data_IF_843600070546
#
_entry.id   IF_843600070546
#
_cell.length_a   1.000
_cell.length_b   1.000
_cell.length_c   1.000
_cell.angle_alpha   90.00
_cell.angle_beta   90.00
_cell.angle_gamma   90.00
#
_symmetry.space_group_name_H-M   'P 1'
#
loop_
_entity.id
_entity.type
_entity.pdbx_description
1 polymer ?
#
# COMPACT_ATOMS: atom_id res chain seq x y z
N UNK A 1 7.90 -32.80 -20.45
CA UNK A 1 8.55 -31.35 -19.98
C UNK A 1 7.52 -31.14 -19.21
N UNK A 2 7.53 -31.42 -17.34
CA UNK A 2 6.69 -31.40 -16.41
C UNK A 2 6.50 -29.54 -16.43
N UNK A 3 5.37 -29.00 -16.42
CA UNK A 3 5.05 -28.18 -15.71
C UNK A 3 5.18 -27.91 -14.25
N UNK A 4 6.08 -27.15 -14.12
CA UNK A 4 6.58 -26.53 -12.60
C UNK A 4 5.17 -25.66 -12.59
N UNK A 5 4.04 -26.28 -11.37
CA UNK A 5 3.56 -25.53 -11.18
C UNK A 5 3.92 -24.43 -10.45
N UNK A 6 4.13 -22.61 -10.44
CA UNK A 6 4.61 -21.71 -9.95
C UNK A 6 4.24 -22.15 -8.72
N UNK A 7 4.93 -22.64 -7.61
CA UNK A 7 4.91 -22.41 -6.00
C UNK A 7 4.84 -21.33 -5.76
N UNK A 8 3.96 -21.09 -5.25
CA UNK A 8 3.25 -20.48 -4.46
C UNK A 8 4.44 -19.56 -3.81
N UNK A 9 4.30 -18.04 -3.59
CA UNK A 9 5.15 -16.89 -2.77
C UNK A 9 4.93 -16.07 -1.58
N UNK A 10 4.23 -16.63 -0.29
CA UNK A 10 3.77 -16.14 0.65
C UNK A 10 4.13 -15.23 1.23
N UNK A 11 2.89 -13.95 1.19
CA UNK A 11 3.64 -12.90 2.19
C UNK A 11 4.16 -12.89 3.42
N UNK A 12 4.84 -13.10 3.78
CA UNK A 12 5.86 -13.20 5.15
C UNK A 12 5.43 -12.32 6.35
N UNK A 13 5.86 -11.04 5.72
CA UNK A 13 5.75 -9.80 6.28
C UNK A 13 5.42 -8.49 6.09
N UNK A 14 4.92 -7.54 6.72
CA UNK A 14 4.41 -6.42 6.11
C UNK A 14 4.73 -5.28 6.90
N UNK A 15 5.63 -4.37 6.99
CA UNK A 15 5.95 -3.33 7.60
C UNK A 15 5.60 -1.29 7.09
N UNK A 16 5.16 -0.69 7.97
CA UNK A 16 4.25 0.09 7.15
C UNK A 16 5.64 1.34 8.72
N UNK A 17 6.09 2.40 7.65
CA UNK A 17 6.60 3.61 8.50
C UNK A 17 6.38 4.64 8.41
N UNK A 18 5.77 5.84 8.70
CA UNK A 18 5.46 7.35 8.26
C UNK A 18 6.74 8.34 9.11
N UNK A 19 6.90 8.80 7.93
CA UNK A 19 7.95 9.74 8.11
C UNK A 19 7.53 11.37 8.18
N UNK A 20 7.75 12.26 8.98
CA UNK A 20 7.62 13.85 8.10
C UNK A 20 8.91 14.72 7.60
N UNK A 21 8.88 15.38 6.17
CA UNK A 21 9.90 15.75 5.95
C UNK A 21 9.51 16.76 5.84
N UNK A 22 10.47 18.22 6.24
CA UNK A 22 10.13 19.29 6.37
C UNK A 22 10.76 19.47 4.87
N UNK A 23 9.52 20.82 4.53
CA UNK A 23 9.93 21.83 3.23
C UNK A 23 11.29 22.30 3.52
N UNK A 24 11.42 22.88 2.33
CA UNK A 24 12.94 23.92 2.52
C UNK A 24 12.54 25.53 2.69
N UNK A 25 11.09 25.83 2.85
CA UNK A 25 10.85 26.62 3.47
C UNK A 25 8.84 26.69 3.31
N UNK A 26 8.36 27.28 4.49
CA UNK A 26 6.52 27.19 4.02
C UNK A 26 6.36 27.65 2.42
N UNK A 27 5.39 26.52 2.26
CA UNK A 27 4.67 26.18 1.14
C UNK A 27 3.06 26.72 1.15
N UNK A 28 2.45 27.00 -0.02
CA UNK A 28 0.63 27.44 -0.18
C UNK A 28 0.58 27.02 -1.03
N UNK A 29 -1.02 26.66 -1.95
CA UNK A 29 -1.41 26.54 -2.72
C UNK A 29 -2.78 27.28 -3.06
N UNK A 30 -3.06 28.46 -2.05
CA UNK A 30 -4.37 29.43 -1.77
C UNK A 30 -4.91 28.72 -0.81
N UNK A 31 -5.51 27.92 -0.70
CA UNK A 31 -6.21 26.89 0.20
C UNK A 31 -5.45 26.23 1.44
N UNK A 32 -4.86 25.87 1.14
CA UNK A 32 -3.86 25.26 2.23
C UNK A 32 -2.70 25.64 2.61
N UNK A 33 -1.80 25.89 3.49
CA UNK A 33 -0.13 26.49 3.85
C UNK A 33 0.51 24.53 4.64
N UNK A 34 1.40 24.67 4.19
CA UNK A 34 2.38 23.52 5.00
C UNK A 34 3.74 23.52 5.00
N UNK A 35 4.48 23.15 6.09
CA UNK A 35 5.55 23.41 5.75
C UNK A 35 7.02 21.38 6.03
N UNK A 36 5.60 20.87 6.08
CA UNK A 36 5.91 19.24 5.49
C UNK A 36 5.28 18.56 4.77
N UNK A 37 6.08 17.46 4.12
CA UNK A 37 5.19 16.07 3.89
C UNK A 37 5.46 14.91 4.51
N UNK A 38 4.05 14.51 4.73
CA UNK A 38 4.18 13.19 5.34
C UNK A 38 4.28 11.87 4.28
N UNK A 39 4.36 11.19 4.71
CA UNK A 39 5.37 9.93 4.02
C UNK A 39 5.07 8.60 4.35
N UNK A 40 4.07 7.95 4.23
CA UNK A 40 4.35 6.17 4.66
C UNK A 40 4.76 5.72 3.49
N UNK A 41 5.47 4.36 4.26
CA UNK A 41 6.51 3.68 3.81
C UNK A 41 6.52 2.82 4.25
N UNK A 42 6.02 1.26 2.96
CA UNK A 42 5.61 -0.05 3.52
C UNK A 42 6.56 -0.81 2.84
N UNK A 43 7.56 -1.48 3.74
CA UNK A 43 7.81 -2.45 3.08
C UNK A 43 7.42 -4.31 3.24
N UNK A 44 7.69 -5.48 2.31
CA UNK A 44 6.66 -6.24 2.08
C UNK A 44 8.00 -7.71 1.76
N UNK A 45 7.80 -8.67 2.64
CA UNK A 45 8.88 -9.58 2.60
C UNK A 45 7.88 -10.48 1.92
N UNK A 46 8.26 -11.41 1.00
CA UNK A 46 8.08 -12.52 0.20
C UNK A 46 9.01 -13.31 -0.52
N UNK A 47 9.53 -14.72 -0.25
CA UNK A 47 10.06 -15.68 -0.92
C UNK A 47 12.01 -15.06 -0.88
N UNK A 48 11.77 -14.51 0.65
CA UNK A 48 13.51 -14.27 0.50
C UNK A 48 13.77 -12.39 -0.12
N UNK A 49 12.90 -12.18 -0.79
CA UNK A 49 12.91 -10.69 -1.60
C UNK A 49 12.16 -9.78 -0.10
N UNK A 50 12.74 -8.27 -0.27
CA UNK A 50 11.32 -7.40 0.02
C UNK A 50 11.44 -6.00 -1.02
N UNK A 51 10.19 -5.82 -1.06
CA UNK A 51 10.13 -5.10 -1.96
C UNK A 51 9.75 -3.78 -0.91
N UNK A 52 9.55 -2.54 -2.34
CA UNK A 52 9.05 -1.22 -1.31
C UNK A 52 7.94 -1.07 -2.08
N UNK A 53 6.86 0.32 -1.12
CA UNK A 53 6.44 1.00 -1.87
C UNK A 53 6.11 2.42 -1.00
N UNK A 54 5.04 3.31 -1.11
CA UNK A 54 4.77 4.57 -0.56
C UNK A 54 3.72 5.24 -0.65
N UNK A 55 3.44 6.06 -0.05
CA UNK A 55 2.49 6.92 -0.30
C UNK A 55 2.60 8.21 0.49
N UNK A 56 2.23 9.41 0.12
CA UNK A 56 1.73 11.13 0.64
C UNK A 56 0.57 10.73 1.45
N UNK A 57 0.50 10.65 3.16
CA UNK A 57 -0.30 10.22 3.70
C UNK A 57 -0.14 10.35 5.13
N UNK A 58 -1.64 10.82 5.77
CA UNK A 58 -0.72 11.06 7.49
C UNK A 58 -0.62 9.81 8.28
N UNK A 59 0.27 9.70 9.47
CA UNK A 59 0.53 8.77 10.06
C UNK A 59 -0.48 7.86 10.44
N UNK A 60 -1.52 8.33 10.32
CA UNK A 60 -2.85 7.13 10.33
C UNK A 60 -2.55 5.86 10.11
N UNK A 61 -2.18 5.82 8.55
CA UNK A 61 -2.61 5.08 7.39
C UNK A 61 -1.33 3.87 7.77
N UNK A 62 -0.35 4.55 8.43
CA UNK A 62 0.53 3.21 8.51
C UNK A 62 0.04 2.43 9.80
N UNK A 63 -1.18 2.87 11.06
CA UNK A 63 -1.83 1.69 11.70
C UNK A 63 -2.72 1.22 11.01
N UNK A 64 -3.34 1.57 10.09
CA UNK A 64 -3.79 1.19 9.49
C UNK A 64 -3.72 -0.04 8.37
N UNK A 65 -2.59 0.26 7.86
CA UNK A 65 -1.62 -1.04 6.88
C UNK A 65 -2.04 -2.73 8.57
N UNK A 66 -0.86 -2.10 9.37
CA UNK A 66 -0.65 -2.55 10.06
C UNK A 66 -1.75 -3.76 10.65
N UNK A 67 -2.60 -3.06 11.28
CA UNK A 67 -4.22 -3.59 11.73
C UNK A 67 -4.75 -4.49 10.98
N UNK A 68 -4.95 -3.97 9.78
CA UNK A 68 -6.18 -4.53 8.36
C UNK A 68 -5.40 -4.58 7.36
N UNK A 69 -4.89 -4.02 6.66
CA UNK A 69 -4.19 -4.97 5.55
C UNK A 69 -3.27 -5.93 5.56
N UNK A 70 -2.77 -5.75 6.90
CA UNK A 70 -1.12 -6.56 6.55
C UNK A 70 -1.39 -7.73 7.31
N UNK A 71 -3.10 -7.85 7.91
CA UNK A 71 -3.22 -9.13 8.49
C UNK A 71 -4.28 -10.02 7.54
N UNK A 72 -4.83 -8.95 6.01
CA UNK A 72 -5.59 -9.74 5.24
C UNK A 72 -4.97 -10.03 3.65
N UNK A 73 -3.48 -9.75 4.12
CA UNK A 73 -2.52 -10.04 3.06
C UNK A 73 -2.03 -10.92 3.41
N UNK A 74 -1.45 -11.40 4.71
CA UNK A 74 -0.62 -12.28 5.39
C UNK A 74 -0.94 -13.83 4.75
N UNK A 75 0.10 -14.56 4.49
CA UNK A 75 0.18 -16.05 3.77
C UNK A 75 -0.20 -16.00 2.41
N UNK A 76 -1.17 -15.09 1.76
CA UNK A 76 -1.57 -15.01 -0.14
C UNK A 76 -0.21 -14.42 -0.76
N UNK A 77 -0.49 -15.48 -1.83
CA UNK A 77 0.32 -15.48 -3.20
C UNK A 77 0.56 -13.94 -3.48
N UNK A 78 2.16 -13.80 -2.95
CA UNK A 78 2.31 -12.60 -2.98
C UNK A 78 2.70 -12.26 -5.28
N UNK A 79 2.63 -12.91 -5.71
CA UNK A 79 2.82 -13.56 -6.86
C UNK A 79 1.48 -12.42 -7.88
N UNK A 80 -0.10 -12.87 -7.20
CA UNK A 80 -1.36 -12.80 -7.53
C UNK A 80 -1.73 -11.46 -6.77
N UNK A 81 -1.13 -10.31 -7.50
CA UNK A 81 -1.15 -9.39 -7.28
C UNK A 81 -2.63 -8.93 -7.72
N UNK A 82 -3.47 -8.71 -8.45
CA UNK A 82 -4.97 -8.61 -8.93
C UNK A 82 -5.66 -9.07 -7.59
N UNK A 83 -5.66 -10.13 -6.96
CA UNK A 83 -6.65 -10.47 -6.27
C UNK A 83 -5.86 -9.93 -4.84
N UNK A 84 -4.96 -9.72 -4.61
CA UNK A 84 -4.45 -9.18 -3.38
C UNK A 84 -4.99 -7.35 -3.58
N UNK A 85 -5.34 -7.31 -4.39
CA UNK A 85 -6.22 -5.63 -4.73
C UNK A 85 -7.23 -5.84 -4.09
N UNK A 86 -7.86 -6.77 -5.17
CA UNK A 86 -9.39 -7.02 -5.16
C UNK A 86 -9.55 -7.07 -3.21
N UNK A 87 -8.56 -8.13 -2.53
CA UNK A 87 -8.72 -8.79 -0.90
C UNK A 87 -9.04 -6.96 -0.51
N UNK A 88 -8.05 -6.02 -0.29
CA UNK A 88 -7.94 -5.27 0.11
C UNK A 88 -9.27 -3.97 -0.37
N UNK A 89 -9.47 -4.16 -0.94
CA UNK A 89 -10.25 -3.03 -2.01
C UNK A 89 -11.71 -3.36 -1.24
N UNK A 90 -12.10 -4.76 -0.70
CA UNK A 90 -13.09 -5.74 -0.56
C UNK A 90 -12.90 -5.54 1.66
N UNK A 91 -11.99 -5.46 1.76
CA UNK A 91 -11.82 -5.47 3.09
C UNK A 91 -11.65 -3.59 3.87
N UNK A 92 -11.91 -2.71 3.02
CA UNK A 92 -11.80 -1.21 3.41
C UNK A 92 -13.23 -1.34 3.17
N UNK A 93 -14.05 -1.56 2.35
CA UNK A 93 -15.29 -0.46 1.60
C UNK A 93 -16.17 -0.10 2.75
N UNK A 94 -15.95 -0.26 4.12
CA UNK A 94 -16.96 -0.07 5.02
C UNK A 94 -15.98 1.03 5.78
N UNK A 95 -14.72 1.51 5.83
CA UNK A 95 -13.97 2.03 6.12
C UNK A 95 -13.49 3.51 5.45
N UNK A 96 -14.50 4.25 4.94
CA UNK A 96 -14.44 5.17 4.01
C UNK A 96 -13.42 5.12 2.82
N UNK A 97 -14.19 4.69 2.09
CA UNK A 97 -13.51 4.42 0.57
C UNK A 97 -14.73 5.56 -0.26
N UNK A 98 -14.37 6.95 -0.40
CA UNK A 98 -12.49 7.47 -0.60
C UNK A 98 -12.09 8.13 0.38
N UNK A 99 -10.28 7.98 0.38
CA UNK A 99 -9.72 8.86 1.45
C UNK A 99 -8.50 7.58 2.08
N UNK A 100 -8.43 7.68 3.11
CA UNK A 100 -7.80 6.58 3.86
C UNK A 100 -7.14 5.23 3.99
N UNK A 101 -8.21 4.31 3.06
CA UNK A 101 -8.43 3.68 2.15
C UNK A 101 -8.28 2.79 1.16
N UNK A 102 -7.37 3.33 0.61
CA UNK A 102 -6.62 3.28 -0.87
C UNK A 102 -7.63 3.88 -1.65
N UNK A 103 -6.94 4.78 -2.38
CA UNK A 103 -6.68 5.39 -3.48
C UNK A 103 -6.54 4.66 -4.80
N UNK A 104 -7.23 4.18 -5.61
CA UNK A 104 -7.10 3.89 -6.80
C UNK A 104 -7.64 4.74 -7.87
N UNK A 105 -6.93 5.72 -8.75
CA UNK A 105 -7.71 6.05 -9.71
C UNK A 105 -7.92 5.36 -10.73
N UNK A 106 -9.19 5.15 -11.29
CA UNK A 106 -9.45 4.04 -12.20
C UNK A 106 -8.63 4.31 -13.17
N UNK A 107 -7.64 5.37 -13.64
CA UNK A 107 -6.68 5.63 -14.81
C UNK A 107 -5.74 4.43 -14.75
N UNK A 108 -5.25 4.53 -13.41
CA UNK A 108 -4.24 3.56 -12.59
C UNK A 108 -4.23 1.96 -12.64
N UNK A 109 -5.47 1.63 -12.64
CA UNK A 109 -6.38 -0.29 -13.19
C UNK A 109 -5.80 -0.41 -14.13
N UNK A 110 -6.40 0.52 -15.19
CA UNK A 110 -6.09 0.41 -16.50
C UNK A 110 -4.56 -0.07 -16.92
N UNK A 111 -3.57 0.10 -16.56
CA UNK A 111 -2.38 0.93 -17.06
C UNK A 111 -1.51 -0.81 -16.70
N UNK A 112 -2.59 -1.59 -15.41
CA UNK A 112 -2.02 -2.36 -14.41
C UNK A 112 -2.44 -4.03 -15.65
N UNK A 113 -3.73 -3.81 -16.58
CA UNK A 113 -4.59 -4.83 -17.04
C UNK A 113 -4.22 -5.17 -18.44
N UNK A 114 -3.22 -4.94 -18.11
CA UNK A 114 -1.86 -5.71 -19.90
C UNK A 114 -0.71 -6.72 -19.29
#
# INVERSE_FOLDING_TARGET
MGQRGSEMVPIERIEARAYEIPTDRPEADGTLEWDSTAVVVVELTAGGKRGLGYTYADASVAHLIHRILAEELKGHDVMDVPARMASLLTRVRNLGRPGLGLELKRQDAERYAR
#
